data_IF_473209689368
#
_entry.id   IF_473209689368
#
_cell.length_a   1.000
_cell.length_b   1.000
_cell.length_c   1.000
_cell.angle_alpha   90.00
_cell.angle_beta   90.00
_cell.angle_gamma   90.00
#
_symmetry.space_group_name_H-M   'P 1'
#
loop_
_entity.id
_entity.type
_entity.pdbx_description
1 polymer ?
#
# COMPACT_ATOMS: atom_id res chain seq x y z
N UNK A 1 2.19 10.97 -5.78
CA UNK A 1 1.92 9.69 -5.45
C UNK A 1 1.05 8.68 -6.37
N UNK A 2 1.56 7.63 -7.16
CA UNK A 2 0.64 6.82 -7.82
C UNK A 2 0.83 5.30 -7.24
N UNK A 3 -0.31 5.00 -6.44
CA UNK A 3 -0.23 3.97 -5.44
C UNK A 3 -1.38 2.49 -6.62
N UNK A 4 -0.81 1.49 -6.66
CA UNK A 4 -1.08 0.35 -7.24
C UNK A 4 -1.40 -0.65 -6.30
N UNK A 5 -2.60 -1.73 -5.92
CA UNK A 5 -3.25 -2.54 -5.43
C UNK A 5 -3.18 -3.61 -6.59
N UNK A 6 -2.86 -5.25 -6.03
CA UNK A 6 -2.73 -6.35 -6.74
C UNK A 6 -3.36 -7.11 -5.38
N UNK A 7 -3.87 -8.30 -5.67
CA UNK A 7 -4.04 -9.56 -5.21
C UNK A 7 -3.62 -10.35 -5.35
N UNK A 8 -2.90 -11.32 -4.76
CA UNK A 8 -2.12 -12.79 -4.87
C UNK A 8 -2.80 -14.03 -4.44
N UNK A 9 -3.18 -14.41 -5.73
CA UNK A 9 -3.68 -15.84 -5.03
C UNK A 9 -3.06 -16.71 -3.99
N UNK A 10 -3.89 -17.71 -3.49
CA UNK A 10 -3.63 -18.40 -2.57
C UNK A 10 -2.63 -19.96 -3.45
N UNK A 11 -3.06 -19.98 -4.12
CA UNK A 11 -2.39 -20.81 -5.36
C UNK A 11 -1.47 -20.75 -5.99
N UNK A 12 -1.02 -19.21 -6.51
CA UNK A 12 0.08 -18.80 -7.68
C UNK A 12 0.46 -17.62 -6.96
N UNK A 13 1.51 -16.77 -8.02
CA UNK A 13 2.30 -15.86 -7.54
C UNK A 13 2.52 -15.10 -6.51
N UNK A 14 2.87 -15.85 -5.14
CA UNK A 14 3.19 -15.24 -4.31
C UNK A 14 5.02 -15.71 -3.97
N UNK A 15 5.75 -16.91 -5.15
CA UNK A 15 6.90 -16.59 -4.70
C UNK A 15 7.50 -15.77 -6.00
N UNK A 16 6.88 -15.29 -6.96
CA UNK A 16 7.25 -14.54 -8.28
C UNK A 16 6.92 -12.80 -7.36
N UNK A 17 6.13 -13.06 -6.68
CA UNK A 17 5.63 -11.69 -5.57
C UNK A 17 7.32 -11.57 -4.80
N UNK A 18 7.52 -12.25 -4.07
CA UNK A 18 8.78 -12.29 -2.99
C UNK A 18 9.76 -12.03 -3.93
N UNK A 19 10.33 -13.00 -5.27
CA UNK A 19 11.56 -12.43 -5.85
C UNK A 19 11.69 -11.27 -6.30
N UNK A 20 10.13 -10.63 -6.45
CA UNK A 20 10.05 -9.42 -6.93
C UNK A 20 10.54 -8.28 -5.94
N UNK A 21 9.86 -8.11 -4.84
CA UNK A 21 9.99 -6.85 -3.99
C UNK A 21 10.91 -7.18 -3.13
N UNK A 22 11.69 -8.60 -3.10
CA UNK A 22 13.27 -9.05 -2.11
C UNK A 22 14.37 -8.66 -3.00
N UNK A 23 14.07 -9.14 -4.24
CA UNK A 23 15.61 -9.58 -5.18
C UNK A 23 15.38 -9.06 -6.70
N UNK A 24 14.79 -7.75 -6.64
CA UNK A 24 14.82 -7.07 -7.65
C UNK A 24 16.08 -6.36 -8.26
N UNK A 25 16.95 -7.13 -9.47
CA UNK A 25 18.07 -7.02 -9.81
C UNK A 25 18.04 -5.82 -10.23
N UNK A 26 17.05 -4.55 -10.89
CA UNK A 26 17.22 -3.40 -11.41
C UNK A 26 17.08 -2.27 -10.34
N UNK A 27 16.93 -2.87 -9.45
CA UNK A 27 17.08 -1.48 -7.84
C UNK A 27 18.64 -1.24 -7.72
N UNK A 28 19.11 -0.18 -7.40
CA UNK A 28 20.00 0.05 -6.45
C UNK A 28 20.21 -0.66 -4.96
N UNK A 29 19.22 -0.04 -4.27
CA UNK A 29 19.17 -1.05 -2.88
C UNK A 29 17.52 -1.54 -2.95
N UNK A 30 17.58 -2.58 -1.92
CA UNK A 30 16.56 -3.12 -1.32
C UNK A 30 16.49 -3.02 -0.18
N UNK A 31 15.37 -2.64 0.80
CA UNK A 31 15.45 -2.50 2.19
C UNK A 31 13.97 -2.58 2.71
N UNK A 32 14.24 -4.12 3.66
CA UNK A 32 13.23 -4.91 4.39
C UNK A 32 12.96 -3.77 5.47
N UNK A 33 12.17 -2.99 6.10
CA UNK A 33 11.80 -2.42 7.06
C UNK A 33 10.94 -3.07 8.02
N UNK A 34 9.91 -4.12 7.79
CA UNK A 34 9.20 -4.80 8.49
C UNK A 34 9.11 -6.08 7.68
N UNK A 35 8.59 -7.03 8.44
CA UNK A 35 8.17 -8.59 8.31
C UNK A 35 9.35 -9.12 7.56
N UNK A 36 9.26 -10.37 6.47
CA UNK A 36 10.27 -11.41 6.01
C UNK A 36 9.81 -11.53 4.98
N UNK A 37 10.00 -12.76 3.95
CA UNK A 37 9.65 -13.93 2.89
C UNK A 37 9.10 -14.98 3.61
N UNK A 38 9.00 -15.03 5.38
CA UNK A 38 8.94 -16.13 5.89
C UNK A 38 7.78 -15.78 6.13
N UNK A 39 7.29 -14.42 6.86
CA UNK A 39 6.09 -14.00 7.03
C UNK A 39 4.74 -14.51 6.37
N UNK A 40 5.59 -13.80 4.52
CA UNK A 40 4.86 -13.67 3.53
C UNK A 40 4.01 -15.13 3.52
N UNK A 41 4.95 -16.06 3.48
CA UNK A 41 4.48 -17.31 3.24
C UNK A 41 3.91 -18.11 4.27
N UNK A 42 4.30 -17.40 5.43
CA UNK A 42 2.80 -18.09 6.42
C UNK A 42 1.44 -17.88 6.44
N UNK A 43 0.95 -16.28 6.18
CA UNK A 43 -0.01 -15.83 5.22
C UNK A 43 -0.49 -16.25 4.56
N UNK A 44 -0.07 -16.59 3.16
CA UNK A 44 -0.33 -17.09 2.16
C UNK A 44 -0.65 -18.47 2.96
N UNK A 45 -0.26 -19.54 3.55
CA UNK A 45 -0.55 -21.00 4.20
C UNK A 45 -1.91 -20.73 4.87
N UNK A 46 -2.07 -19.07 5.90
CA UNK A 46 -3.20 -19.16 7.03
C UNK A 46 -4.28 -19.03 5.76
N UNK A 47 -4.45 -18.08 5.01
CA UNK A 47 -5.20 -17.79 4.25
C UNK A 47 -5.45 -19.23 3.19
N UNK A 48 -4.94 -19.94 3.23
CA UNK A 48 -5.05 -21.59 2.49
C UNK A 48 -6.26 -22.40 3.65
N UNK A 49 -5.72 -22.09 4.49
CA UNK A 49 -5.94 -22.78 5.87
C UNK A 49 -7.74 -22.44 6.27
N UNK A 50 -7.68 -21.23 6.43
CA UNK A 50 -9.24 -20.20 5.91
C UNK A 50 -10.06 -20.51 4.83
N UNK A 51 -9.67 -21.47 3.37
CA UNK A 51 -9.95 -21.39 2.63
C UNK A 51 -10.31 -20.31 1.08
N UNK A 52 -9.26 -19.38 1.72
CA UNK A 52 -9.36 -18.05 0.93
C UNK A 52 -8.77 -17.91 -0.21
N UNK A 53 -9.27 -17.50 -1.92
CA UNK A 53 -8.58 -17.15 -2.93
C UNK A 53 -7.26 -15.86 -2.72
N UNK A 54 -7.19 -15.22 -1.94
CA UNK A 54 -6.12 -14.56 -2.52
C UNK A 54 -5.78 -14.68 -0.72
N UNK A 55 -4.30 -14.56 -0.68
CA UNK A 55 -3.53 -14.77 0.76
C UNK A 55 -3.03 -13.43 0.91
N UNK A 56 -2.19 -12.84 -0.18
CA UNK A 56 -1.85 -11.35 0.25
C UNK A 56 -2.47 -10.19 -0.32
N UNK A 57 -2.69 -9.16 -0.30
CA UNK A 57 -2.75 -8.19 -0.45
C UNK A 57 -1.49 -7.46 -0.90
N UNK A 58 -0.82 -6.82 -2.33
CA UNK A 58 0.55 -6.10 -2.80
C UNK A 58 0.02 -5.06 -2.87
N UNK A 59 0.26 -3.84 -2.50
CA UNK A 59 0.24 -2.31 -2.85
C UNK A 59 1.80 -1.60 -2.55
N UNK A 60 1.62 -1.28 -4.11
CA UNK A 60 3.01 -0.62 -4.53
C UNK A 60 2.52 0.97 -4.52
N UNK A 61 3.62 1.78 -3.82
CA UNK A 61 3.52 3.11 -3.96
C UNK A 61 4.88 3.93 -4.18
N UNK A 62 4.03 4.77 -5.55
CA UNK A 62 5.79 5.33 -6.17
C UNK A 62 5.30 6.88 -6.35
N UNK A 63 6.02 7.71 -4.47
CA UNK A 63 6.14 8.99 -4.58
C UNK A 63 6.78 10.00 -6.13
N UNK A 64 5.98 10.58 -6.66
CA UNK A 64 6.71 11.76 -8.12
C UNK A 64 7.61 12.73 -6.99
N UNK A 65 7.67 13.16 -5.88
CA UNK A 65 8.67 13.47 -5.48
C UNK A 65 9.65 12.55 -4.02
N UNK A 66 10.99 12.66 -3.88
CA UNK A 66 11.58 12.31 -3.24
C UNK A 66 10.50 12.34 -1.64
N UNK A 67 10.80 10.83 -1.04
CA UNK A 67 10.25 10.25 0.47
C UNK A 67 11.88 9.79 1.01
N UNK A 68 11.61 10.32 1.79
CA UNK A 68 12.41 9.35 2.90
C UNK A 68 11.50 7.96 3.48
N UNK A 69 12.66 7.08 3.60
CA UNK A 69 12.56 6.11 4.27
C UNK A 69 10.99 5.55 5.68
N UNK A 70 11.49 7.03 6.48
CA UNK A 70 10.60 7.38 7.27
C UNK A 70 8.87 7.99 7.01
N UNK A 71 9.08 8.96 6.12
CA UNK A 71 7.91 9.05 5.13
C UNK A 71 7.47 8.10 4.52
N UNK A 72 7.73 6.94 4.02
CA UNK A 72 7.32 6.04 3.50
C UNK A 72 6.99 5.01 4.24
N UNK A 73 7.27 4.60 5.57
CA UNK A 73 7.10 4.08 6.16
C UNK A 73 5.71 4.62 7.07
N UNK A 74 5.73 5.99 7.26
CA UNK A 74 4.43 6.45 7.47
C UNK A 74 3.54 6.65 6.87
N UNK A 75 3.16 6.84 5.51
CA UNK A 75 2.57 6.60 4.11
C UNK A 75 2.15 4.81 4.59
N UNK A 76 2.49 4.10 4.69
CA UNK A 76 2.58 3.17 4.86
C UNK A 76 1.26 2.47 6.29
N UNK A 77 1.62 2.94 7.07
CA UNK A 77 0.55 3.15 8.37
C UNK A 77 -0.84 3.46 8.05
N UNK A 78 -0.57 4.94 7.66
CA UNK A 78 -2.12 5.74 6.65
C UNK A 78 -2.37 4.57 6.13
N UNK A 79 -2.07 3.92 4.75
CA UNK A 79 -2.92 3.10 4.18
C UNK A 79 -3.19 1.79 4.96
N UNK A 80 -2.66 1.18 6.33
CA UNK A 80 -3.19 0.31 6.98
C UNK A 80 -4.76 0.61 8.01
N UNK A 81 -4.28 2.11 8.55
CA UNK A 81 -5.49 2.58 9.32
C UNK A 81 -6.71 2.34 8.27
N UNK A 82 -6.28 3.03 6.82
CA UNK A 82 -7.56 3.06 6.09
C UNK A 82 -7.85 1.68 6.18
N UNK A 83 -7.63 0.58 5.37
CA UNK A 83 -7.73 -0.65 5.64
C UNK A 83 -8.30 -1.25 6.57
N UNK A 84 -7.77 -1.32 7.55
CA UNK A 84 -7.94 -1.72 9.22
C UNK A 84 -7.28 -2.80 9.02
N UNK A 85 -6.16 -3.30 8.75
CA UNK A 85 -4.99 -4.10 8.65
C UNK A 85 -4.26 -4.21 10.05
N UNK A 86 -4.23 -5.34 10.38
CA UNK A 86 -3.10 -4.99 11.84
C UNK A 86 -1.66 -4.88 10.92
N UNK A 87 -1.39 -4.16 11.97
CA UNK A 87 0.32 -3.53 11.60
C UNK A 87 1.45 -4.44 11.93
N UNK A 88 0.89 -5.38 13.00
CA UNK A 88 2.06 -6.44 13.67
C UNK A 88 2.24 -7.30 12.46
N UNK A 89 1.33 -7.25 11.17
CA UNK A 89 1.51 -8.73 10.42
C UNK A 89 1.94 -8.30 8.91
N UNK A 90 2.25 -6.99 9.02
CA UNK A 90 2.99 -6.15 7.53
C UNK A 90 4.36 -6.43 6.90
N UNK A 91 4.40 -6.83 5.93
CA UNK A 91 5.89 -6.86 5.41
C UNK A 91 5.68 -5.40 4.49
N UNK A 92 7.00 -4.45 5.05
CA UNK A 92 7.02 -3.33 4.23
C UNK A 92 8.83 -3.49 3.48
N UNK A 93 8.73 -3.26 2.48
CA UNK A 93 9.97 -2.78 1.37
C UNK A 93 10.28 -1.84 0.86
N UNK A 94 10.80 -0.87 1.03
CA UNK A 94 11.43 0.32 0.22
C UNK A 94 12.40 -0.31 -1.00
N UNK A 95 12.06 0.16 -2.17
CA UNK A 95 12.92 0.00 -3.19
C UNK A 95 14.12 1.09 -3.49
N UNK A 96 15.16 1.60 -3.97
CA UNK A 96 15.98 2.64 -4.53
C UNK A 96 15.99 2.23 -5.97
N UNK A 97 15.79 3.17 -7.19
CA UNK A 97 16.30 3.41 -8.25
C UNK A 97 16.26 4.58 -8.80
N UNK A 98 17.39 4.72 -9.60
CA UNK A 98 17.49 5.78 -9.83
C UNK A 98 17.92 7.39 -9.47
N UNK A 99 17.96 7.03 -7.25
CA UNK A 99 18.29 7.55 -6.94
C UNK A 99 16.55 7.71 -6.19
N UNK A 100 15.46 7.40 -6.70
CA UNK A 100 14.19 7.41 -6.36
C UNK A 100 13.74 6.58 -5.67
N UNK A 101 12.87 6.37 -4.14
CA UNK A 101 12.63 5.51 -3.80
C UNK A 101 11.03 5.20 -3.62
N UNK A 102 10.75 3.80 -3.96
CA UNK A 102 9.18 3.60 -3.33
C UNK A 102 9.29 2.43 -2.74
N UNK A 103 7.74 2.07 -2.16
CA UNK A 103 7.42 1.39 -1.33
C UNK A 103 6.32 0.12 -1.64
N UNK A 104 6.95 -0.86 -1.04
CA UNK A 104 5.84 -2.14 -1.11
C UNK A 104 5.51 -2.36 0.19
N UNK A 105 4.14 -2.77 0.45
CA UNK A 105 3.46 -3.13 1.05
C UNK A 105 2.87 -4.44 0.91
N UNK A 106 3.21 -5.27 2.13
CA UNK A 106 2.33 -6.49 1.73
C UNK A 106 1.42 -6.88 2.86
N UNK A 107 0.09 -6.86 3.03
CA UNK A 107 -0.67 -7.19 4.05
C UNK A 107 -1.04 -8.80 3.52
N UNK A 108 -1.66 -9.42 4.87
CA UNK A 108 -1.98 -10.77 4.66
C UNK A 108 -3.64 -10.40 4.24
N UNK A 109 -4.61 -11.23 3.09
CA UNK A 109 -6.29 -10.87 3.04
C UNK A 109 -6.82 -11.50 4.17
N UNK A 110 -6.07 -12.44 5.10
CA UNK A 110 -6.96 -13.01 6.28
C UNK A 110 -6.44 -12.02 7.86
N UNK A 111 -7.32 -11.33 8.41
CA UNK A 111 -6.63 -10.64 9.53
C UNK A 111 -7.21 -11.13 11.24
N UNK A 112 -7.08 -12.45 11.12
CA UNK A 112 -7.38 -13.51 12.18
C UNK A 112 -8.78 -13.62 12.23
N UNK A 113 -9.84 -12.43 12.68
CA UNK A 113 -11.25 -12.13 12.15
C UNK A 113 -12.13 -11.89 11.21
N UNK A 114 -11.13 -11.35 10.22
CA UNK A 114 -11.75 -10.97 9.17
C UNK A 114 -11.05 -11.01 7.63
N UNK A 115 -11.61 -10.72 6.61
CA UNK A 115 -11.06 -10.63 5.74
C UNK A 115 -10.79 -8.64 4.75
N UNK A 116 -10.11 -8.50 5.10
CA UNK A 116 -9.51 -7.38 4.29
C UNK A 116 -10.62 -6.54 3.53
N UNK A 117 -11.43 -5.68 3.03
CA UNK A 117 -12.27 -5.32 2.51
C UNK A 117 -11.45 -4.31 1.34
N UNK A 118 -12.02 -4.88 0.14
CA UNK A 118 -11.71 -4.38 -1.23
C UNK A 118 -12.70 -3.61 -1.57
N UNK A 119 -13.85 -3.22 -1.18
CA UNK A 119 -15.07 -2.14 -1.20
C UNK A 119 -14.37 -0.51 -1.65
N UNK A 120 -14.26 -0.26 -2.92
CA UNK A 120 -13.02 0.69 -3.15
C UNK A 120 -12.32 0.91 -2.89
N UNK A 121 -11.55 0.27 -2.52
CA UNK A 121 -10.10 -0.21 -2.16
C UNK A 121 -9.20 1.30 -3.49
N UNK A 122 -9.23 1.80 -4.53
CA UNK A 122 -8.67 1.97 -5.19
C UNK A 122 -8.70 3.41 -5.08
N UNK A 123 -10.25 4.05 -4.88
CA UNK A 123 -10.37 5.54 -4.50
C UNK A 123 -10.11 5.65 -3.31
N UNK A 124 -9.98 4.37 -2.46
CA UNK A 124 -9.56 5.31 -0.90
C UNK A 124 -7.95 4.99 -0.76
N UNK A 125 -7.23 4.11 -1.38
CA UNK A 125 -5.65 4.27 -1.37
C UNK A 125 -5.13 5.61 -2.16
N UNK A 126 -6.06 5.75 -3.24
CA UNK A 126 -5.86 7.08 -3.73
C UNK A 126 -5.98 8.35 -2.77
N UNK A 127 -7.34 8.31 -2.01
CA UNK A 127 -7.70 9.38 -0.99
C UNK A 127 -6.27 9.94 -0.37
N UNK A 128 -6.21 8.46 -0.05
CA UNK A 128 -4.59 8.51 1.41
C UNK A 128 -3.74 9.24 0.32
N UNK A 129 -3.49 8.53 -0.19
CA UNK A 129 -2.19 8.92 -1.28
C UNK A 129 -2.28 11.12 -1.52
N UNK A 130 -3.19 11.10 -2.27
CA UNK A 130 -3.95 12.97 -1.97
C UNK A 130 -3.27 13.55 -0.91
N UNK A 131 -4.44 12.67 0.30
CA UNK A 131 -4.08 13.84 1.60
C UNK A 131 -2.18 13.34 2.08
N UNK A 132 -1.42 12.63 1.88
CA UNK A 132 -0.28 12.22 2.27
C UNK A 132 0.82 13.50 1.46
N UNK A 133 0.22 13.75 0.27
CA UNK A 133 1.00 15.03 -0.82
C UNK A 133 0.81 16.31 -0.33
N UNK A 134 -0.85 16.33 0.21
CA UNK A 134 -1.26 17.53 1.01
C UNK A 134 -0.15 17.78 2.13
N UNK A 135 -0.29 16.92 3.13
CA UNK A 135 0.57 16.76 4.46
C UNK A 135 1.92 16.97 4.28
N UNK A 136 2.39 16.75 3.46
CA UNK A 136 3.85 16.65 2.76
C UNK A 136 4.07 18.00 2.16
N UNK A 137 3.32 19.11 1.62
CA UNK A 137 3.80 19.72 0.52
C UNK A 137 3.80 20.13 -0.67
N UNK A 138 3.55 18.31 -1.13
CA UNK A 138 4.03 17.75 -2.08
C UNK A 138 2.56 18.41 -3.15
N UNK A 139 3.34 18.43 -4.35
CA UNK A 139 2.45 18.84 -5.38
C UNK A 139 1.42 17.26 -5.70
N UNK A 140 0.49 18.08 -6.36
CA UNK A 140 -1.02 16.51 -6.22
C UNK A 140 -0.48 15.80 -7.67
N UNK A 141 -0.37 14.49 -7.23
CA UNK A 141 -0.12 13.62 -8.83
C UNK A 141 -1.43 13.74 -9.25
N UNK A 142 -2.31 14.30 -10.50
CA UNK A 142 -3.55 13.81 -10.82
C UNK A 142 -4.21 12.36 -10.51
N UNK A 143 -5.41 12.19 -10.38
CA UNK A 143 -5.98 10.86 -10.25
C UNK A 143 -7.15 10.75 -11.14
N UNK A 144 -7.64 9.73 -11.20
CA UNK A 144 -9.06 9.21 -11.28
C UNK A 144 -10.01 9.43 -10.90
N UNK A 145 -9.83 9.51 -9.22
CA UNK A 145 -10.96 9.93 -8.45
C UNK A 145 -11.05 10.87 -7.52
N UNK A 146 -10.11 11.81 -7.84
CA UNK A 146 -10.13 12.90 -7.30
C UNK A 146 -11.57 13.76 -7.43
N UNK A 147 -12.36 13.91 -7.68
CA UNK A 147 -13.68 14.24 -7.74
C UNK A 147 -14.69 13.65 -6.97
N UNK A 148 -14.13 12.33 -6.82
CA UNK A 148 -15.07 11.57 -5.92
C UNK A 148 -14.64 11.64 -4.44
N UNK A 149 -12.83 11.95 -4.47
CA UNK A 149 -12.29 11.99 -3.40
C UNK A 149 -12.39 13.27 -2.88
N UNK A 150 -12.87 14.29 -3.36
CA UNK A 150 -12.82 15.87 -2.51
C UNK A 150 -14.34 15.74 -2.21
N UNK A 151 -15.41 15.36 -3.13
CA UNK A 151 -16.93 15.10 -2.61
C UNK A 151 -16.49 14.21 -1.14
N UNK A 152 -16.02 13.00 -1.04
CA UNK A 152 -15.83 12.40 0.55
C UNK A 152 -14.97 13.05 1.17
N UNK A 153 -13.89 13.69 1.13
CA UNK A 153 -13.51 14.68 1.97
C UNK A 153 -14.02 15.98 2.65
N UNK A 154 -15.00 15.89 1.75
CA UNK A 154 -15.89 16.76 2.31
C UNK A 154 -16.99 17.21 3.13
N UNK A 155 -17.75 15.68 2.81
CA UNK A 155 -18.38 15.02 3.53
C UNK A 155 -17.92 14.69 5.39
N UNK A 156 -16.67 14.55 5.11
CA UNK A 156 -16.00 14.04 5.95
C UNK A 156 -15.53 15.20 7.26
N UNK A 157 -15.64 16.45 6.43
CA UNK A 157 -15.41 17.74 7.25
C UNK A 157 -13.92 18.14 6.71
N UNK A 158 -13.17 17.66 6.15
CA UNK A 158 -11.67 17.94 5.48
C UNK A 158 -12.27 19.01 4.22
N UNK A 159 -12.55 19.99 4.63
CA UNK A 159 -12.80 20.63 3.72
C UNK A 159 -11.60 21.67 2.92
N UNK A 160 -11.16 21.93 3.25
CA UNK A 160 -9.89 22.50 3.14
C UNK A 160 -9.02 21.86 1.84
N UNK A 161 -8.73 20.22 2.46
CA UNK A 161 -8.43 19.06 1.73
C UNK A 161 -8.63 18.97 0.34
N UNK A 162 -10.49 19.11 0.35
CA UNK A 162 -11.17 18.75 -0.78
C UNK A 162 -11.29 20.02 -1.35
N UNK A 163 -10.89 21.40 -1.32
CA UNK A 163 -10.45 22.01 -2.65
C UNK A 163 -9.78 21.93 -2.77
N UNK A 164 -8.55 21.44 -2.72
CA UNK A 164 -7.26 21.42 -3.02
C UNK A 164 -7.50 20.44 -3.85
N UNK A 165 -7.75 19.22 -3.98
CA UNK A 165 -7.59 18.47 -4.76
C UNK A 165 -8.74 18.29 -5.95
N UNK A 166 -10.04 19.37 -5.69
CA UNK A 166 -11.35 19.40 -6.98
C UNK A 166 -10.65 19.74 -7.89
#
# INVERSE_FOLDING_TARGET
MIVKESRIKTRSGAGALSRHVLHGAKNEAIRVLAGSDWLMRDHMREARREGLTYGLRHIAFNPAQAMSDAQLAEFADHLCQELKADLSHITLIIHQKDGLTHGHLLLPEWQGDHVLSSRFSWMRLEKVARLEELRLGHALVPGRHDKAIANALHKQGYHHEAEQIA
#
